data_IF_271521197090
#
_entry.id   IF_271521197090
#
_cell.length_a   1.000
_cell.length_b   1.000
_cell.length_c   1.000
_cell.angle_alpha   90.00
_cell.angle_beta   90.00
_cell.angle_gamma   90.00
#
_symmetry.space_group_name_H-M   'P 1'
#
loop_
_entity.id
_entity.type
_entity.pdbx_description
1 polymer ?
#
# COMPACT_ATOMS: atom_id res chain seq x y z
N UNK A 1 -7.62 17.26 21.53
CA UNK A 1 -6.93 15.46 21.42
C UNK A 1 -7.64 14.84 20.33
N UNK A 2 -6.31 14.77 19.73
CA UNK A 2 -6.57 13.84 18.44
C UNK A 2 -6.85 12.26 18.92
N UNK A 3 -8.06 11.56 18.74
CA UNK A 3 -8.25 10.38 19.94
C UNK A 3 -7.60 9.46 18.24
N UNK A 4 -7.54 9.83 17.48
CA UNK A 4 -7.17 8.89 16.19
C UNK A 4 -5.99 9.55 15.92
N UNK A 5 -4.56 9.04 16.63
CA UNK A 5 -3.60 10.04 16.28
C UNK A 5 -2.72 9.07 14.78
N UNK A 6 -1.61 10.02 14.36
CA UNK A 6 -0.88 9.64 13.28
C UNK A 6 -0.56 8.20 13.16
N UNK A 7 -0.40 7.20 14.40
CA UNK A 7 -0.05 6.18 14.47
C UNK A 7 -1.52 5.49 14.11
N UNK A 8 -2.86 5.56 14.34
CA UNK A 8 -3.85 4.82 13.43
C UNK A 8 -3.89 4.75 12.19
N UNK A 9 -3.50 6.03 11.74
CA UNK A 9 -3.84 6.24 10.00
C UNK A 9 -2.37 5.42 9.81
N UNK A 10 -0.79 5.79 10.31
CA UNK A 10 -0.37 5.03 9.80
C UNK A 10 -0.13 3.20 10.02
N UNK A 11 -1.11 2.75 10.79
CA UNK A 11 -1.28 1.52 10.72
C UNK A 11 -2.61 1.17 9.86
N UNK A 12 -3.61 1.63 9.36
CA UNK A 12 -4.26 1.93 8.37
C UNK A 12 -3.78 1.71 6.93
N UNK A 13 -2.85 2.68 6.54
CA UNK A 13 -2.09 2.95 5.60
C UNK A 13 -1.22 1.64 5.06
N UNK A 14 -0.66 0.76 5.90
CA UNK A 14 0.04 0.09 6.32
C UNK A 14 -0.75 -1.55 6.08
N UNK A 15 -2.20 -1.24 6.59
CA UNK A 15 -2.93 -2.69 5.83
C UNK A 15 -3.37 -2.65 4.70
N UNK A 16 -3.71 -1.03 4.31
CA UNK A 16 -4.01 -1.07 2.68
C UNK A 16 -2.95 -1.57 2.03
N UNK A 17 -2.16 -0.92 2.19
CA UNK A 17 -0.25 -1.37 1.40
C UNK A 17 -0.33 -3.44 1.54
N UNK A 18 -0.13 -3.69 2.33
CA UNK A 18 -0.16 -5.24 2.24
C UNK A 18 -1.06 -5.84 1.86
N UNK A 19 -2.37 -5.50 1.78
CA UNK A 19 -3.81 -6.03 1.24
C UNK A 19 -3.31 -6.04 -0.29
N UNK A 20 -3.21 -4.55 -0.76
CA UNK A 20 -2.88 -4.37 -2.44
C UNK A 20 -1.61 -4.89 -2.70
N UNK A 21 -0.45 -5.05 -1.89
CA UNK A 21 0.77 -6.27 -2.21
C UNK A 21 0.22 -7.68 -2.26
N UNK A 22 -0.92 -8.16 -1.38
CA UNK A 22 -1.11 -9.53 -1.52
C UNK A 22 -2.04 -9.72 -2.61
N UNK A 23 -2.86 -8.80 -3.53
CA UNK A 23 -3.88 -9.02 -4.02
C UNK A 23 -2.62 -8.62 -5.89
N UNK A 24 -1.88 -8.12 -5.50
CA UNK A 24 -0.63 -7.70 -6.61
C UNK A 24 0.20 -8.91 -6.84
N UNK A 25 0.65 -9.66 -5.69
CA UNK A 25 1.21 -11.15 -5.50
C UNK A 25 0.53 -12.41 -6.26
N UNK A 26 -1.29 -12.23 -5.64
CA UNK A 26 -1.77 -13.28 -6.03
C UNK A 26 -2.37 -13.04 -8.25
N UNK A 27 -1.73 -11.69 -8.23
CA UNK A 27 -2.20 -11.60 -9.94
C UNK A 27 -0.72 -11.67 -10.38
N UNK A 28 0.40 -11.68 -10.01
CA UNK A 28 1.57 -12.36 -10.61
C UNK A 28 1.40 -14.28 -10.75
N UNK A 29 1.00 -14.76 -10.02
CA UNK A 29 0.86 -15.91 -9.32
C UNK A 29 0.19 -16.57 -10.48
N UNK A 30 -1.04 -15.68 -10.38
CA UNK A 30 -2.22 -16.21 -11.42
C UNK A 30 -1.93 -16.17 -12.72
N UNK A 31 -0.69 -15.10 -13.02
CA UNK A 31 -0.70 -14.51 -14.83
C UNK A 31 1.31 -15.50 -15.04
N UNK A 32 1.46 -16.90 -14.08
CA UNK A 32 3.01 -17.19 -14.59
C UNK A 32 3.10 -18.00 -15.63
N UNK A 33 2.19 -18.44 -16.41
CA UNK A 33 1.86 -18.74 -17.59
C UNK A 33 1.57 -18.24 -18.41
N UNK A 34 1.51 -16.95 -18.42
CA UNK A 34 0.72 -15.81 -19.06
C UNK A 34 1.75 -15.35 -20.77
N UNK A 35 1.89 -15.68 -21.37
CA UNK A 35 2.85 -15.35 -22.59
C UNK A 35 2.92 -13.98 -22.38
N UNK A 36 3.89 -13.19 -22.28
CA UNK A 36 4.68 -11.79 -22.31
C UNK A 36 3.74 -10.77 -20.83
N UNK A 37 3.52 -11.41 -19.98
CA UNK A 37 3.05 -10.67 -18.82
C UNK A 37 4.30 -10.42 -18.08
N UNK A 38 3.78 -9.23 -17.59
CA UNK A 38 5.21 -8.33 -17.16
C UNK A 38 4.86 -8.42 -15.70
N UNK A 39 5.32 -8.82 -14.65
CA UNK A 39 5.04 -8.85 -12.84
C UNK A 39 4.81 -7.32 -12.65
N UNK A 40 3.97 -6.94 -11.47
CA UNK A 40 3.53 -6.04 -10.85
C UNK A 40 4.16 -5.84 -9.68
N UNK A 41 4.52 -5.21 -8.88
CA UNK A 41 5.12 -4.80 -7.41
C UNK A 41 4.52 -3.35 -6.96
N UNK A 42 4.46 -3.14 -5.95
CA UNK A 42 3.84 -2.69 -5.11
C UNK A 42 5.20 -1.82 -4.30
N UNK A 43 5.25 -0.47 -4.59
CA UNK A 43 6.09 0.09 -3.82
C UNK A 43 5.65 1.36 -2.93
N UNK A 44 6.06 1.47 -1.71
CA UNK A 44 5.61 2.23 -0.74
C UNK A 44 6.34 3.50 -1.04
N UNK A 45 5.08 4.19 -1.36
CA UNK A 45 6.13 5.60 -1.33
C UNK A 45 5.93 6.48 -0.54
N UNK A 46 7.23 6.93 -0.37
CA UNK A 46 7.56 7.96 0.67
C UNK A 46 6.63 9.33 0.90
N UNK A 47 5.58 9.23 1.63
CA UNK A 47 4.60 10.50 2.04
C UNK A 47 5.06 11.92 1.72
N UNK A 48 6.75 11.67 2.46
CA UNK A 48 7.31 13.40 2.58
C UNK A 48 7.60 13.79 1.65
N UNK A 49 8.23 13.15 0.17
CA UNK A 49 8.77 13.42 -0.90
C UNK A 49 7.45 14.04 -1.77
N UNK A 50 6.39 13.08 -1.23
CA UNK A 50 4.76 13.66 -2.31
C UNK A 50 4.67 14.62 -1.73
N UNK A 51 4.52 15.11 -0.33
CA UNK A 51 4.04 16.74 0.42
C UNK A 51 4.89 17.67 -0.26
N UNK A 52 6.33 17.54 -0.56
CA UNK A 52 6.85 18.35 -0.46
C UNK A 52 7.20 19.20 -2.37
N UNK A 53 6.02 18.10 -3.08
CA UNK A 53 5.78 18.53 -4.44
C UNK A 53 4.81 18.65 -4.95
N UNK A 54 3.46 18.43 -3.76
CA UNK A 54 2.09 18.47 -4.27
C UNK A 54 1.47 19.82 -3.45
N UNK A 55 2.60 20.48 -2.73
CA UNK A 55 2.37 22.03 -2.02
C UNK A 55 2.28 23.12 -3.04
N UNK A 56 1.97 22.56 -4.38
CA UNK A 56 2.05 23.74 -5.34
C UNK A 56 0.21 23.78 -5.44
N UNK A 57 -0.50 24.16 -4.18
CA UNK A 57 -1.62 24.79 -4.56
C UNK A 57 -1.31 25.83 -5.59
N UNK A 58 -2.23 25.44 -6.49
CA UNK A 58 -2.55 26.40 -7.86
C UNK A 58 -3.59 27.18 -6.95
N UNK A 59 -2.93 28.99 -6.99
CA UNK A 59 -3.81 30.05 -7.01
C UNK A 59 -4.91 29.71 -7.71
N UNK A 60 -6.20 29.61 -7.36
CA UNK A 60 -7.42 29.06 -7.44
C UNK A 60 -7.96 30.91 -7.62
N UNK A 61 -8.27 31.36 -8.98
CA UNK A 61 -8.78 32.50 -9.11
C UNK A 61 -10.35 32.58 -9.46
N UNK A 62 -10.66 31.56 -9.60
CA UNK A 62 -12.40 31.54 -9.86
C UNK A 62 -12.72 29.70 -9.24
N UNK A 63 -13.93 29.75 -8.68
CA UNK A 63 -14.64 28.63 -8.45
C UNK A 63 -14.57 27.42 -8.89
N UNK A 64 -15.12 27.79 -10.63
CA UNK A 64 -14.88 26.41 -11.40
C UNK A 64 -13.88 26.38 -12.21
N UNK A 65 -12.47 26.03 -11.36
CA UNK A 65 -11.31 25.74 -11.44
C UNK A 65 -11.01 24.36 -10.84
N UNK A 66 -10.97 23.34 -11.56
CA UNK A 66 -10.38 22.03 -11.59
C UNK A 66 -9.07 22.24 -10.31
N UNK A 67 -9.65 21.70 -9.30
CA UNK A 67 -8.05 21.19 -7.95
C UNK A 67 -7.23 20.49 -8.66
N UNK A 68 -6.12 21.22 -9.10
CA UNK A 68 -4.87 20.95 -9.48
C UNK A 68 -4.04 19.63 -8.45
N UNK A 69 -3.96 18.66 -8.01
CA UNK A 69 -3.66 18.03 -6.94
C UNK A 69 -4.68 16.98 -5.70
N UNK A 70 -5.82 17.14 -6.07
CA UNK A 70 -7.23 16.25 -5.67
C UNK A 70 -6.71 14.62 -5.64
N UNK A 71 -5.57 14.09 -6.10
CA UNK A 71 -5.48 12.72 -6.30
C UNK A 71 -5.40 12.15 -4.93
N UNK A 72 -6.72 11.33 -4.38
CA UNK A 72 -6.35 10.74 -2.94
C UNK A 72 -5.13 10.15 -3.23
N UNK A 73 -4.33 10.68 -1.99
CA UNK A 73 -3.04 9.85 -1.83
C UNK A 73 -2.61 8.97 -1.32
N UNK A 74 -2.96 7.71 -2.19
CA UNK A 74 -2.63 6.40 -1.76
C UNK A 74 -1.12 6.48 -1.44
N UNK A 75 -0.72 6.13 -0.44
CA UNK A 75 0.99 6.04 -0.16
C UNK A 75 1.07 4.45 -0.70
N UNK A 76 0.63 3.70 -1.60
CA UNK A 76 1.54 3.00 -2.33
C UNK A 76 1.47 3.41 -3.53
N UNK A 77 2.08 2.77 -4.79
CA UNK A 77 1.84 2.81 -6.19
C UNK A 77 2.14 1.09 -6.67
N UNK A 78 1.39 0.57 -7.60
CA UNK A 78 1.76 -0.18 -8.42
C UNK A 78 2.24 -0.46 -9.60
N UNK A 79 3.57 -0.76 -9.72
CA UNK A 79 4.84 -0.54 -10.89
C UNK A 79 4.62 -1.95 -11.63
N UNK A 80 4.72 -1.46 -13.26
CA UNK A 80 5.02 -2.72 -13.72
C UNK A 80 6.53 -3.11 -14.01
N UNK A 81 7.32 -4.34 -13.94
CA UNK A 81 8.47 -4.68 -13.63
C UNK A 81 8.69 -4.87 -15.27
N UNK A 82 8.97 -4.14 -16.30
CA UNK A 82 9.25 -4.28 -17.81
C UNK A 82 10.71 -4.43 -18.14
N UNK A 83 11.38 -4.58 -17.22
CA UNK A 83 13.04 -4.63 -17.52
C UNK A 83 13.49 -6.08 -17.47
N UNK A 84 12.87 -6.90 -17.16
CA UNK A 84 13.38 -8.22 -17.00
C UNK A 84 12.35 -9.43 -17.64
N UNK A 85 13.09 -10.34 -18.53
CA UNK A 85 12.80 -11.69 -19.10
C UNK A 85 12.97 -13.40 -18.01
N UNK A 86 12.01 -13.62 -17.29
CA UNK A 86 12.66 -15.21 -16.78
C UNK A 86 12.11 -16.10 -17.67
N UNK A 87 11.01 -16.04 -18.48
CA UNK A 87 10.72 -17.55 -19.05
C UNK A 87 11.35 -17.26 -20.60
N UNK A 88 11.11 -18.21 -21.08
CA UNK A 88 11.16 -18.07 -23.07
C UNK A 88 10.15 -17.41 -23.61
N UNK A 89 9.36 -17.26 -23.01
CA UNK A 89 7.95 -16.35 -23.33
C UNK A 89 7.57 -15.23 -23.01
N UNK A 90 8.59 -14.35 -22.54
CA UNK A 90 8.10 -13.24 -22.54
C UNK A 90 8.06 -13.10 -21.14
N UNK A 91 7.71 -13.71 -19.88
CA UNK A 91 7.23 -13.47 -18.90
C UNK A 91 8.53 -13.54 -17.93
N UNK A 92 8.07 -12.78 -16.87
CA UNK A 92 8.91 -12.36 -16.02
C UNK A 92 8.65 -12.65 -14.90
N UNK A 93 7.61 -13.44 -14.25
CA UNK A 93 6.96 -14.00 -12.82
C UNK A 93 7.86 -14.92 -12.74
N UNK A 94 8.73 -15.09 -11.22
CA UNK A 94 9.52 -16.25 -10.60
C UNK A 94 8.00 -16.51 -9.48
N UNK A 95 7.80 -17.92 -9.49
CA UNK A 95 6.73 -18.41 -8.64
C UNK A 95 6.99 -18.67 -7.33
N UNK A 96 8.61 -19.04 -7.59
CA UNK A 96 9.15 -19.43 -6.21
C UNK A 96 9.26 -17.71 -4.74
N UNK A 97 9.62 -16.93 -5.71
CA UNK A 97 9.94 -15.47 -5.17
C UNK A 97 8.33 -15.08 -4.96
N UNK A 98 7.41 -15.15 -5.68
CA UNK A 98 6.68 -14.61 -5.32
C UNK A 98 5.42 -15.11 -4.23
N UNK A 99 5.87 -16.76 -4.07
CA UNK A 99 5.20 -17.35 -2.65
C UNK A 99 5.87 -16.50 -1.37
N UNK A 100 7.32 -16.44 -1.68
CA UNK A 100 7.83 -16.35 -0.60
C UNK A 100 7.29 -15.00 -0.44
N UNK A 101 7.42 -13.86 -1.62
CA UNK A 101 7.01 -12.38 -0.91
C UNK A 101 5.49 -12.64 -0.24
N UNK A 102 4.28 -13.69 -0.64
CA UNK A 102 3.41 -13.48 -0.08
C UNK A 102 3.43 -14.30 1.24
N UNK A 103 4.30 -15.60 1.46
CA UNK A 103 4.24 -15.60 3.02
C UNK A 103 4.90 -14.92 3.59
N UNK A 104 6.10 -13.76 3.30
CA UNK A 104 5.89 -12.51 3.97
C UNK A 104 5.33 -11.45 4.15
N UNK A 105 4.52 -11.29 2.97
CA UNK A 105 3.66 -10.47 3.46
C UNK A 105 2.30 -10.56 4.37
N UNK A 106 1.93 -12.00 4.43
CA UNK A 106 0.56 -12.74 5.17
C UNK A 106 1.62 -12.14 6.87
N UNK A 107 2.93 -12.67 7.34
CA UNK A 107 3.38 -12.54 8.47
C UNK A 107 3.27 -10.87 8.97
N UNK A 108 3.67 -9.86 7.80
CA UNK A 108 3.45 -8.52 7.76
C UNK A 108 1.85 -8.02 8.61
N UNK A 109 1.24 -8.53 7.46
CA UNK A 109 -0.47 -8.39 7.51
C UNK A 109 -0.69 -8.63 8.87
N UNK A 110 -0.66 -10.02 9.16
CA UNK A 110 -0.43 -10.51 10.77
C UNK A 110 -0.69 -9.32 12.14
N UNK A 111 1.23 -9.20 11.73
CA UNK A 111 1.43 -8.52 12.68
C UNK A 111 1.06 -6.60 12.88
N UNK A 112 0.73 -6.03 12.00
CA UNK A 112 -0.38 -5.16 11.65
C UNK A 112 -1.70 -4.97 12.22
N UNK A 113 -2.64 -6.79 12.01
CA UNK A 113 -3.88 -6.76 12.83
C UNK A 113 -3.39 -6.71 14.10
N UNK A 114 -2.76 -7.50 14.58
CA UNK A 114 -2.27 -7.63 16.20
C UNK A 114 -1.77 -5.87 16.81
N UNK A 115 -1.27 -5.61 16.06
CA UNK A 115 -0.94 -3.99 16.63
C UNK A 115 -2.17 -3.07 16.28
N UNK A 116 -3.18 -3.23 16.03
CA UNK A 116 -4.31 -2.40 15.65
C UNK A 116 -5.26 -3.10 16.93
N UNK A 117 -5.41 -3.94 16.86
CA UNK A 117 -6.22 -4.59 18.20
C UNK A 117 -5.54 -4.38 19.40
N UNK A 118 -3.84 -4.35 19.41
CA UNK A 118 -4.14 -3.22 20.76
C UNK A 118 -3.67 -1.96 21.04
N UNK A 119 -4.12 -1.09 19.56
CA UNK A 119 -4.51 0.23 20.48
C UNK A 119 -5.91 0.06 20.34
N UNK A 120 -6.39 -0.82 19.29
CA UNK A 120 -8.17 -0.90 20.11
C UNK A 120 -8.60 -0.85 21.26
N UNK A 121 -7.74 -1.88 21.70
CA UNK A 121 -7.74 -2.53 23.72
C UNK A 121 -7.64 -1.49 24.77
N UNK A 122 -6.44 -0.53 23.87
CA UNK A 122 -5.83 0.61 24.82
C UNK A 122 -7.14 1.70 25.08
N UNK A 123 -7.46 2.03 23.67
CA UNK A 123 -8.57 3.31 23.84
C UNK A 123 -9.67 2.48 24.38
N UNK A 124 -10.25 1.02 24.58
CA UNK A 124 -11.46 0.76 25.07
C UNK A 124 -11.15 0.47 26.45
N UNK A 125 -9.87 0.27 27.38
CA UNK A 125 -9.54 0.33 28.80
C UNK A 125 -9.79 2.02 29.20
N UNK A 126 -9.44 3.09 28.39
CA UNK A 126 -9.34 4.19 28.61
C UNK A 126 -11.00 4.54 28.66
N UNK A 127 -11.77 4.02 28.07
CA UNK A 127 -13.19 4.55 28.07
C UNK A 127 -13.74 4.03 28.69
N UNK A 128 -13.46 2.90 29.23
CA UNK A 128 -13.86 2.36 30.35
C UNK A 128 -13.40 2.65 32.09
N UNK A 129 -12.88 3.59 31.98
CA UNK A 129 -12.34 4.14 32.99
C UNK A 129 -11.03 3.58 33.97
N UNK A 130 -10.39 2.57 33.10
CA UNK A 130 -9.15 1.76 33.23
C UNK A 130 -9.03 0.74 34.23
N UNK A 131 -10.19 0.03 33.85
CA UNK A 131 -10.82 -1.38 34.91
C UNK A 131 -10.59 -2.33 34.43
#
# INVERSE_FOLDING_TARGET
>A
MKLFGGTMQTLEHSLNYATQKNKTISNNIANVDTPGYKAKKVIFKDILAEQTTNSIEGFRTHPRHLPIGDGALTPYQVVTDRGTTYNHNGNNVDIDKEMNELAKNQLYYQSMVDRMNGKFRSLETVIKGGR
#
